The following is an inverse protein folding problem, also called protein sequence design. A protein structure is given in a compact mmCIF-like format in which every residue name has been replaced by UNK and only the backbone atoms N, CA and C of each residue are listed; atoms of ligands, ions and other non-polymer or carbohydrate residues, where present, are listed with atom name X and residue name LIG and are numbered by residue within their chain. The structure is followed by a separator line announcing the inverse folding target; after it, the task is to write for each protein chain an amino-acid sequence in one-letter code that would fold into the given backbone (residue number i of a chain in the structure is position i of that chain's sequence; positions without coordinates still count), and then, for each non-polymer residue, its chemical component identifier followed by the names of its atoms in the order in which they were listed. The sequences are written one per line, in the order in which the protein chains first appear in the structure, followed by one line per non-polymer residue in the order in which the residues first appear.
data_IF_397546492578
#
_entry.id   IF_397546492578
#
_cell.length_a   1.000
_cell.length_b   1.000
_cell.length_c   1.000
_cell.angle_alpha   90.00
_cell.angle_beta   90.00
_cell.angle_gamma   90.00
#
_symmetry.space_group_name_H-M   'P 1'
#
loop_
_entity.id
_entity.type
_entity.pdbx_description
1 polymer ?
#
# COMPACT_ATOMS: atom_id res chain seq x y z
N UNK A 1 -3.68 19.20 -0.51
CA UNK A 1 -2.69 19.67 -1.74
C UNK A 1 -2.21 18.41 -2.23
N UNK A 2 -2.30 18.33 -3.63
CA UNK A 2 -2.07 16.81 -4.38
C UNK A 2 -1.01 16.11 -3.63
N UNK A 3 -0.44 14.87 -4.01
CA UNK A 3 0.83 14.83 -4.03
C UNK A 3 1.27 14.68 -4.69
N UNK A 4 2.24 15.83 -4.51
CA UNK A 4 3.54 16.64 -5.29
C UNK A 4 4.80 15.86 -5.51
N UNK A 5 5.07 14.96 -4.52
CA UNK A 5 5.99 14.81 -4.26
C UNK A 5 6.70 12.88 -4.67
N UNK A 6 7.48 12.45 -5.10
CA UNK A 6 7.63 10.91 -4.92
C UNK A 6 7.77 10.43 -4.12
N UNK A 7 8.12 10.91 -2.68
CA UNK A 7 8.43 10.81 -1.06
C UNK A 7 6.96 10.70 -0.57
N UNK A 8 6.21 11.69 -1.06
CA UNK A 8 4.49 11.78 -0.33
C UNK A 8 3.94 10.54 -1.10
N UNK A 9 3.92 10.03 -2.41
CA UNK A 9 4.01 8.68 -3.11
C UNK A 9 4.05 7.72 -2.52
N UNK A 10 5.31 7.16 -2.21
CA UNK A 10 5.83 6.30 -1.26
C UNK A 10 5.14 6.46 -0.16
N UNK A 11 4.83 7.56 0.28
CA UNK A 11 4.51 7.56 2.04
C UNK A 11 3.25 6.94 1.82
N UNK A 12 2.23 7.64 0.95
CA UNK A 12 0.78 7.08 0.58
C UNK A 12 0.74 5.65 0.46
N UNK A 13 1.51 5.06 -0.70
CA UNK A 13 1.86 3.16 -1.41
C UNK A 13 2.14 2.90 0.09
N UNK A 14 3.08 3.09 1.22
CA UNK A 14 3.32 2.63 2.27
C UNK A 14 2.26 2.23 3.33
N UNK A 15 1.62 3.73 3.60
CA UNK A 15 0.85 3.85 4.32
C UNK A 15 -0.40 2.53 4.08
N UNK A 16 -1.09 2.55 2.72
CA UNK A 16 -1.93 2.51 2.31
C UNK A 16 -1.96 0.53 2.15
N UNK A 17 -0.24 -0.12 2.36
CA UNK A 17 0.06 -1.38 2.73
C UNK A 17 0.68 -1.74 1.60
N UNK A 18 1.21 -0.82 0.29
CA UNK A 18 1.60 -1.35 -0.49
C UNK A 18 2.93 -1.83 -0.49
N UNK A 19 3.73 -2.81 -0.94
CA UNK A 19 4.84 -3.14 -0.29
C UNK A 19 6.36 -2.76 -1.19
N UNK A 20 6.79 -1.98 -0.06
CA UNK A 20 7.85 -0.94 -0.86
C UNK A 20 9.31 -1.35 -0.44
N UNK A 21 9.46 -2.64 0.04
CA UNK A 21 10.67 -3.21 0.27
C UNK A 21 10.99 -3.43 1.73
N UNK A 22 11.66 -4.03 2.34
CA UNK A 22 12.00 -4.48 3.84
C UNK A 22 11.87 -3.32 4.41
N UNK A 23 10.70 -3.11 5.34
CA UNK A 23 10.71 -2.37 6.49
C UNK A 23 11.29 -2.19 8.09
N UNK A 24 11.80 -1.28 8.41
CA UNK A 24 11.88 -1.20 9.86
C UNK A 24 10.44 -1.01 10.02
N UNK A 25 10.52 -1.44 11.70
CA UNK A 25 9.29 -2.23 12.21
C UNK A 25 7.77 -1.20 12.57
N UNK A 26 8.23 0.26 12.11
CA UNK A 26 7.35 1.58 12.25
C UNK A 26 6.16 1.84 11.33
N UNK A 27 6.56 1.03 9.95
CA UNK A 27 4.84 1.48 9.21
C UNK A 27 5.40 2.56 8.30
N UNK A 28 6.23 3.42 8.26
CA UNK A 28 6.45 4.49 7.81
C UNK A 28 8.24 4.05 7.29
N UNK A 29 8.45 3.95 6.01
CA UNK A 29 9.91 3.04 6.05
C UNK A 29 10.54 4.15 6.65
N UNK A 30 11.24 3.90 7.71
CA UNK A 30 12.45 5.08 8.16
C UNK A 30 13.47 5.36 6.83
N UNK A 31 13.93 6.16 7.19
CA UNK A 31 15.22 6.38 6.35
C UNK A 31 16.83 5.63 6.65
N UNK A 32 16.55 4.86 7.58
CA UNK A 32 17.42 3.96 8.04
C UNK A 32 17.67 2.52 7.90
N UNK A 33 16.55 1.99 7.54
CA UNK A 33 16.53 0.42 7.26
C UNK A 33 15.91 0.07 6.18
N UNK A 34 15.38 1.40 5.07
CA UNK A 34 15.03 1.03 3.52
C UNK A 34 16.57 0.94 2.24
N UNK A 35 17.56 0.48 2.82
CA UNK A 35 18.47 0.52 1.48
C UNK A 35 18.24 -1.40 1.50
N UNK A 36 18.26 -1.56 0.10
CA UNK A 36 18.29 -2.52 -0.56
C UNK A 36 19.55 -2.54 -1.83
N UNK A 37 20.91 -3.14 -1.15
CA UNK A 37 21.93 -2.57 -2.27
C UNK A 37 21.76 -3.62 -3.73
N UNK A 38 21.18 -4.63 -3.93
CA UNK A 38 21.00 -5.14 -5.10
C UNK A 38 19.69 -4.46 -5.85
N UNK A 39 19.18 -3.55 -5.47
CA UNK A 39 18.11 -2.59 -6.28
C UNK A 39 18.67 -1.14 -6.20
N UNK A 40 19.94 -1.36 -5.24
CA UNK A 40 20.13 0.66 -5.12
C UNK A 40 21.71 0.92 -5.43
N UNK A 41 22.33 -0.30 -5.78
CA UNK A 41 23.80 -0.61 -6.74
C UNK A 41 24.81 -0.34 -4.97
N UNK A 42 25.93 0.62 -5.56
CA UNK A 42 26.45 1.05 -4.79
C UNK A 42 26.42 2.26 -3.91
N UNK A 43 24.94 2.36 -3.92
CA UNK A 43 24.82 3.60 -2.73
C UNK A 43 25.26 3.20 -1.41
N UNK A 44 25.73 4.76 -0.37
CA UNK A 44 25.76 4.75 0.73
C UNK A 44 24.23 4.44 1.36
N UNK A 45 23.76 3.72 2.12
CA UNK A 45 22.78 3.10 2.24
C UNK A 45 22.95 3.94 4.29
N UNK A 46 23.95 4.55 4.40
CA UNK A 46 23.56 5.29 5.97
C UNK A 46 23.22 6.96 5.26
N UNK A 47 23.05 7.17 3.98
CA UNK A 47 23.03 8.98 3.74
C UNK A 47 21.83 8.90 2.83
N UNK A 48 21.52 7.99 2.06
CA UNK A 48 20.45 7.50 1.04
C UNK A 48 19.73 6.62 1.55
N UNK A 49 18.42 6.97 1.31
CA UNK A 49 17.19 5.92 1.97
C UNK A 49 16.06 5.89 0.13
N UNK A 50 15.77 4.86 0.21
CA UNK A 50 15.23 4.38 -0.51
C UNK A 50 13.98 5.43 -0.98
N UNK A 51 13.43 6.05 0.35
CA UNK A 51 12.34 7.26 0.25
C UNK A 51 12.81 8.15 -0.58
N UNK A 52 14.35 8.80 -0.20
CA UNK A 52 14.80 9.95 -0.80
C UNK A 52 15.70 9.90 -2.54
N UNK A 53 15.05 8.71 -2.88
CA UNK A 53 15.61 8.39 -4.06
C UNK A 53 14.74 9.26 -5.14
N UNK A 54 15.13 10.54 -6.31
CA UNK A 54 14.49 11.02 -7.00
C UNK A 54 13.78 10.11 -7.90
N UNK A 55 13.81 9.11 -8.58
CA UNK A 55 13.48 8.43 -9.68
C UNK A 55 12.80 7.05 -8.64
N UNK A 56 11.95 6.53 -9.64
CA UNK A 56 11.12 5.39 -9.30
C UNK A 56 11.67 3.99 -9.74
N UNK A 57 12.18 3.16 -8.15
CA UNK A 57 12.99 1.45 -7.67
C UNK A 57 12.07 0.93 -8.72
N UNK A 58 12.50 0.07 -8.24
CA UNK A 58 12.07 -1.37 -8.50
C UNK A 58 10.58 -1.57 -7.13
N UNK A 59 10.88 -1.11 -6.08
CA UNK A 59 9.70 -1.85 -5.33
C UNK A 59 8.81 -0.92 -5.46
N UNK A 60 8.93 0.82 -5.53
CA UNK A 60 8.50 2.05 -5.70
C UNK A 60 7.32 1.52 -7.27
N UNK A 61 7.91 1.05 -8.31
CA UNK A 61 7.06 0.71 -8.94
C UNK A 61 5.99 -0.74 -9.23
N UNK A 62 6.74 -2.03 -8.21
CA UNK A 62 5.89 -2.98 -7.98
C UNK A 62 4.52 -2.41 -7.46
N UNK A 63 4.53 -1.43 -6.20
CA UNK A 63 4.01 -1.09 -5.35
C UNK A 63 2.73 0.14 -6.18
N UNK A 64 3.27 0.42 -6.91
CA UNK A 64 2.30 1.33 -8.02
C UNK A 64 1.62 0.61 -8.93
N UNK A 65 2.20 -0.43 -9.63
CA UNK A 65 1.76 -1.18 -10.39
C UNK A 65 0.35 -2.71 -9.35
N UNK A 66 0.78 -2.55 -8.14
CA UNK A 66 -0.53 -3.28 -7.22
C UNK A 66 -0.90 -2.20 -6.72
N UNK A 67 -0.99 -1.28 -6.46
CA UNK A 67 -2.16 -0.31 -7.04
C UNK A 67 -3.02 0.28 -7.42
N UNK A 68 -2.38 0.47 -9.12
CA UNK A 68 -3.70 0.44 -10.23
C UNK A 68 -4.15 -0.70 -10.53
N UNK A 69 -3.87 -1.97 -10.31
CA UNK A 69 -4.78 -3.36 -10.30
C UNK A 69 -5.64 -3.36 -9.57
N UNK A 70 -5.36 -3.05 -8.11
CA UNK A 70 -6.40 -2.53 -7.33
C UNK A 70 -7.42 -1.80 -7.32
N UNK A 71 -7.10 -0.81 -8.11
CA UNK A 71 -7.73 0.37 -7.97
C UNK A 71 -8.72 0.76 -9.32
N UNK A 72 -8.29 -0.67 -10.52
CA UNK A 72 -8.73 -0.98 -11.79
C UNK A 72 -8.38 0.56 -12.78
N UNK A 73 -6.97 0.39 -12.66
CA UNK A 73 -5.93 1.77 -13.27
C UNK A 73 -5.17 0.80 -14.07
N UNK A 74 -5.05 1.36 -15.19
CA UNK A 74 -4.01 0.90 -15.94
C UNK A 74 -2.72 0.36 -15.49
N UNK A 75 -2.52 -0.76 -15.40
CA UNK A 75 -1.45 -1.12 -14.58
C UNK A 75 0.17 -1.31 -15.20
N UNK A 76 -0.09 -0.02 -15.34
CA UNK A 76 1.67 0.32 -16.17
C UNK A 76 2.76 0.29 -14.99
N UNK A 77 2.81 0.54 -13.87
CA UNK A 77 3.97 0.53 -13.06
C UNK A 77 4.35 1.91 -12.96
N UNK A 78 3.62 2.78 -13.85
CA UNK A 78 4.13 4.20 -13.91
C UNK A 78 4.00 5.47 -13.33
N UNK A 79 4.41 6.22 -12.95
CA UNK A 79 4.29 7.39 -11.73
C UNK A 79 3.54 8.24 -13.22
N UNK A 80 2.48 9.17 -12.24
CA UNK A 80 1.19 10.16 -13.14
C UNK A 80 0.66 10.49 -12.42
N UNK A 81 0.10 11.65 -12.84
CA UNK A 81 -0.50 12.64 -12.29
C UNK A 81 -1.93 12.12 -11.92
N UNK A 82 -2.59 10.90 -12.91
CA UNK A 82 -4.00 10.00 -12.44
C UNK A 82 -3.63 9.29 -10.95
N UNK A 83 -2.24 8.56 -11.20
CA UNK A 83 -2.16 7.54 -10.10
C UNK A 83 -2.27 8.55 -8.75
N UNK A 84 -1.62 9.33 -8.76
CA UNK A 84 -1.06 10.15 -7.29
C UNK A 84 -2.28 10.86 -7.50
N UNK A 85 -3.48 11.53 -7.87
CA UNK A 85 -4.66 11.52 -7.79
C UNK A 85 -5.93 10.28 -7.08
N UNK A 86 -5.18 9.43 -7.55
CA UNK A 86 -6.45 7.99 -7.39
C UNK A 86 -5.89 7.85 -5.55
N UNK A 87 -4.91 7.90 -5.64
CA UNK A 87 -4.00 7.70 -4.23
C UNK A 87 -4.14 8.88 -3.13
N UNK A 88 -4.04 9.99 -3.29
CA UNK A 88 -4.78 11.29 -2.85
C UNK A 88 -5.79 10.76 -2.23
N UNK A 89 -7.18 10.70 -2.90
CA UNK A 89 -8.09 10.22 -2.84
C UNK A 89 -8.51 9.18 -1.82
N UNK A 90 -8.05 7.91 -2.65
CA UNK A 90 -7.94 6.51 -1.04
C UNK A 90 -7.48 7.31 0.20
N UNK A 91 -6.93 8.02 0.19
CA UNK A 91 -6.17 8.50 1.41
C UNK A 91 -7.05 8.92 2.09
N UNK A 92 -7.83 10.20 1.66
CA UNK A 92 -8.76 10.83 1.80
C UNK A 92 -10.07 10.42 2.44
N UNK A 93 -10.44 9.53 1.79
CA UNK A 93 -11.48 8.11 2.22
C UNK A 93 -10.93 7.69 3.38
N UNK A 94 -10.16 7.36 3.43
CA UNK A 94 -9.64 6.47 4.63
C UNK A 94 -9.47 7.81 6.07
N UNK A 95 -9.10 8.59 5.57
CA UNK A 95 -8.91 9.67 7.18
C UNK A 95 -10.37 10.22 6.99
N UNK A 96 -11.60 10.35 6.59
CA UNK A 96 -12.51 10.42 6.70
C UNK A 96 -13.86 9.50 7.35
N UNK A 97 -13.45 8.31 6.82
CA UNK A 97 -13.61 7.04 7.78
C UNK A 97 -13.20 6.70 9.15
N UNK A 98 -11.50 7.18 9.01
CA UNK A 98 -11.30 6.86 10.44
C UNK A 98 -11.81 7.88 11.89
N UNK A 99 -11.76 9.42 10.91
CA UNK A 99 -12.49 10.87 11.78
C UNK A 99 -13.71 10.01 12.07
N UNK A 100 -14.30 9.32 11.14
CA UNK A 100 -16.26 8.60 11.60
C UNK A 100 -16.39 7.63 12.46
N UNK A 101 -15.36 6.93 12.67
CA UNK A 101 -15.05 5.54 13.37
C UNK A 101 -14.81 5.58 14.67
N UNK A 102 -13.82 6.46 14.61
CA UNK A 102 -12.91 6.69 15.62
C UNK A 102 -13.57 8.37 16.59
N UNK A 103 -14.45 8.82 15.97
CA UNK A 103 -15.07 10.34 16.60
C UNK A 103 -13.89 10.87 16.97
N UNK A 104 -12.78 11.10 16.47
CA UNK A 104 -11.82 12.31 16.60
C UNK A 104 -11.72 13.13 15.06
N UNK A 105 -11.05 14.42 15.84
CA UNK A 105 -10.48 14.94 14.40
C UNK A 105 -9.29 14.86 13.87
N UNK A 106 -9.47 14.35 12.28
CA UNK A 106 -8.16 14.15 11.88
C UNK A 106 -8.10 14.78 10.89
N UNK A 107 -7.21 15.44 9.86
CA UNK A 107 -7.14 16.13 9.06
C UNK A 107 -7.19 15.35 7.71
N UNK A 108 -7.89 15.81 6.66
CA UNK A 108 -8.18 15.33 5.30
C UNK A 108 -7.36 15.79 4.22
N UNK A 109 -6.11 15.46 5.05
CA UNK A 109 -4.94 16.38 3.87
C UNK A 109 -4.29 15.48 2.60
N UNK A 110 -5.25 14.19 2.55
CA UNK A 110 -4.75 13.18 1.38
C UNK A 110 -2.98 12.58 1.43
N UNK A 111 -2.64 13.25 2.71
CA UNK A 111 -1.31 12.70 2.82
C UNK A 111 -1.52 11.10 4.17
N UNK A 112 -1.00 10.55 3.84
CA UNK A 112 -0.77 9.38 5.49
C UNK A 112 0.05 10.18 6.52
N UNK A 113 1.11 10.01 6.54
CA UNK A 113 1.44 10.89 7.56
C UNK A 113 1.36 9.92 8.77
N UNK A 114 2.21 10.94 9.83
CA UNK A 114 1.89 9.98 11.31
C UNK A 114 0.58 10.37 11.90
N UNK A 115 0.03 11.36 11.57
CA UNK A 115 -1.73 11.15 12.11
C UNK A 115 -2.53 10.41 11.73
N UNK A 116 -2.24 10.24 10.52
CA UNK A 116 -3.56 9.17 9.91
C UNK A 116 -3.14 7.81 10.32
N UNK A 117 -1.63 7.73 10.29
CA UNK A 117 -0.41 6.39 11.12
C UNK A 117 -1.49 6.05 12.38
N UNK A 118 -1.18 7.35 12.89
CA UNK A 118 -2.04 6.94 14.48
C UNK A 118 -3.17 6.47 14.30
N UNK A 119 -3.74 7.49 13.68
CA UNK A 119 -5.03 6.70 13.61
C UNK A 119 -5.52 5.33 13.50
N UNK A 120 -5.17 5.08 12.72
CA UNK A 120 -5.03 3.62 11.88
C UNK A 120 -4.41 2.46 13.40
N UNK A 121 -3.60 2.97 13.80
CA UNK A 121 -3.06 1.82 14.74
C UNK A 121 -4.28 2.45 16.12
N UNK A 122 -4.72 3.35 16.17
CA UNK A 122 -6.43 3.12 17.12
C UNK A 122 -7.34 2.45 16.80
N UNK A 123 -7.61 2.50 15.67
CA UNK A 123 -8.61 1.88 15.06
C UNK A 123 -8.68 -0.02 14.68
N UNK A 124 -7.16 -0.23 14.32
CA UNK A 124 -6.61 -1.63 15.07
C UNK A 124 -6.46 -1.56 15.97
N UNK A 125 -6.61 -0.94 16.91
CA UNK A 125 -6.38 -1.37 18.65
C UNK A 125 -8.22 -1.89 18.95
N UNK A 126 -8.57 -0.97 17.88
CA UNK A 126 -10.30 -0.80 18.80
C UNK A 126 -11.18 -1.64 18.01
N UNK A 127 -10.21 -2.26 17.18
CA UNK A 127 -11.03 -4.00 16.37
C UNK A 127 -10.14 -5.17 16.83
N UNK A 128 -9.65 -5.02 17.51
CA UNK A 128 -8.33 -6.60 17.81
C UNK A 128 -7.48 -6.63 16.81
N UNK A 129 -7.34 -5.72 15.95
CA UNK A 129 -5.97 -6.23 14.41
C UNK A 129 -4.83 -6.38 14.93
N UNK A 130 -3.92 -6.52 14.28
CA UNK A 130 -2.14 -6.58 14.24
C UNK A 130 -2.22 -5.13 14.00
N UNK A 131 -1.74 -4.39 15.40
CA UNK A 131 -1.47 -2.74 15.94
C UNK A 131 -0.14 -2.26 14.59
N UNK A 132 -0.60 -2.39 13.51
CA UNK A 132 0.98 -2.32 12.38
C UNK A 132 0.78 -0.45 12.00
N UNK A 133 -0.17 0.19 11.99
CA UNK A 133 -0.61 1.50 11.37
C UNK A 133 -0.42 1.12 9.78
N UNK A 134 -0.84 0.33 9.59
CA UNK A 134 -0.99 0.01 7.60
C UNK A 134 -2.29 -0.29 7.74
N UNK A 135 -2.92 0.74 6.56
CA UNK A 135 -4.25 0.42 6.18
C UNK A 135 -4.01 -0.42 5.10
N UNK A 136 -3.99 -1.52 5.19
CA UNK A 136 -3.72 -2.69 4.20
C UNK A 136 -4.98 -2.30 3.38
N UNK A 137 -5.38 -3.65 2.66
CA UNK A 137 -7.02 -3.27 1.80
C UNK A 137 -8.00 -4.53 2.96
N UNK A 138 -7.90 -4.96 3.44
CA UNK A 138 -8.56 -5.67 4.49
C UNK A 138 -8.83 -4.41 5.43
N UNK A 139 -7.72 -4.30 6.34
CA UNK A 139 -8.47 -2.90 7.21
C UNK A 139 -9.10 -1.90 6.52
N UNK A 140 -9.11 -1.22 5.10
CA UNK A 140 -9.63 -0.17 4.72
C UNK A 140 -11.27 -0.98 4.52
N UNK A 141 -11.50 -1.81 3.82
CA UNK A 141 -12.36 -2.38 3.46
C UNK A 141 -13.37 -2.78 4.85
N UNK A 142 -12.52 -3.26 5.76
CA UNK A 142 -13.54 -3.22 7.34
C UNK A 142 -13.32 -1.80 7.98
N UNK A 143 -12.93 -1.18 7.82
CA UNK A 143 -13.09 0.70 8.24
C UNK A 143 -14.40 1.28 7.49
N UNK A 144 -14.35 0.83 5.98
CA UNK A 144 -15.44 1.49 5.39
C UNK A 144 -16.82 0.37 5.81
N UNK A 145 -16.88 -0.89 5.94
CA UNK A 145 -18.00 -1.19 6.36
C UNK A 145 -18.46 -0.75 8.08
N UNK A 146 -17.44 -0.91 8.75
CA UNK A 146 -17.89 0.11 10.19
C UNK A 146 -18.35 1.17 10.04
N UNK A 147 -17.58 2.56 9.04
CA UNK A 147 -18.11 4.06 8.99
C UNK A 147 -19.56 4.00 8.24
N UNK A 148 -20.32 2.74 7.72
CA UNK A 148 -21.52 3.17 6.99
C UNK A 148 -22.39 2.02 7.71
N UNK A 149 -22.14 1.86 9.33
CA UNK A 149 -22.94 1.35 10.52
C UNK A 149 -23.46 -0.48 9.91
N UNK A 150 -22.90 -0.83 9.28
CA UNK A 150 -22.79 -2.67 8.85
C UNK A 150 -22.14 -3.46 8.88
N UNK A 151 -23.05 -4.60 9.67
CA UNK A 151 -22.35 -5.77 9.96
C UNK A 151 -22.28 -6.33 8.45
N UNK A 152 -20.66 -6.90 8.03
CA UNK A 152 -20.33 -7.06 6.81
C UNK A 152 -20.97 -8.65 6.19
N UNK A 153 -21.83 -9.41 5.16
CA UNK A 153 -22.05 -10.80 4.84
C UNK A 153 -21.39 -10.34 3.59
N UNK A 154 -20.52 -11.15 3.19
CA UNK A 154 -19.55 -10.92 1.80
C UNK A 154 -20.95 -11.85 0.68
N UNK A 155 -20.35 -10.96 -0.27
CA UNK A 155 -21.19 -10.78 -1.84
C UNK A 155 -20.14 -11.41 -2.89
N UNK A 156 -20.82 -12.05 -4.13
CA UNK A 156 -19.54 -12.78 -5.30
C UNK A 156 -19.81 -11.85 -5.59
N UNK A 157 -18.63 -11.57 -6.98
CA UNK A 157 -18.46 -10.81 -8.09
C UNK A 157 -18.13 -10.99 -9.59
N UNK A 158 -18.88 -10.77 -10.70
CA UNK A 158 -19.41 -11.63 -12.01
C UNK A 158 -18.10 -11.37 -13.00
N UNK A 159 -17.83 -12.31 -14.20
CA UNK A 159 -17.18 -11.92 -15.23
C UNK A 159 -17.13 -11.30 -16.43
N UNK A 160 -15.76 -10.70 -17.26
CA UNK A 160 -15.61 -11.11 -18.26
C UNK A 160 -14.50 -11.93 -18.19
N UNK A 161 -13.95 -12.31 -19.61
CA UNK A 161 -13.45 -13.85 -19.30
C UNK A 161 -12.00 -14.38 -20.18
N UNK A 162 -10.80 -13.46 -20.14
CA UNK A 162 -9.65 -13.76 -20.87
C UNK A 162 -8.39 -12.85 -20.01
N UNK A 163 -8.57 -11.41 -20.58
CA UNK A 163 -7.50 -10.58 -19.92
C UNK A 163 -7.46 -9.71 -18.60
N UNK A 164 -9.20 -10.20 -18.42
CA UNK A 164 -9.58 -9.99 -16.70
C UNK A 164 -9.06 -11.60 -15.85
N UNK A 165 -9.24 -12.62 -16.50
CA UNK A 165 -9.09 -13.71 -16.30
C UNK A 165 -7.04 -13.85 -15.81
N UNK A 166 -6.80 -13.53 -17.00
CA UNK A 166 -4.64 -13.18 -16.67
C UNK A 166 -4.80 -12.38 -15.36
N UNK A 167 -5.62 -11.32 -15.34
CA UNK A 167 -5.20 -10.21 -14.36
C UNK A 167 -6.16 -11.03 -12.84
N UNK A 168 -6.74 -11.43 -12.80
CA UNK A 168 -7.81 -12.04 -11.59
C UNK A 168 -6.65 -13.06 -11.36
N UNK A 169 -5.97 -14.18 -12.08
CA UNK A 169 -4.39 -14.63 -11.67
C UNK A 169 -3.18 -14.21 -11.27
N UNK A 170 -3.13 -13.08 -11.82
CA UNK A 170 -2.14 -12.00 -11.68
C UNK A 170 -2.16 -11.58 -10.21
N UNK A 171 -3.62 -10.67 -9.78
CA UNK A 171 -4.14 -10.68 -8.48
C UNK A 171 -4.09 -11.98 -7.08
N UNK A 172 -4.25 -13.14 -7.76
CA UNK A 172 -4.43 -14.24 -6.60
C UNK A 172 -3.66 -14.35 -6.54
N UNK A 173 -2.41 -14.01 -7.71
CA UNK A 173 -0.76 -14.88 -7.63
C UNK A 173 -0.30 -14.02 -6.71
N UNK A 174 -0.47 -12.37 -6.91
CA UNK A 174 -0.03 -11.67 -6.26
C UNK A 174 -0.62 -11.46 -4.32
N UNK A 175 -1.91 -11.81 -4.22
CA UNK A 175 -2.22 -12.15 -2.85
C UNK A 175 -1.28 -12.88 -1.87
N UNK A 176 -1.38 -13.95 -2.62
CA UNK A 176 -0.87 -15.24 -2.37
C UNK A 176 0.91 -15.15 -1.73
N UNK A 177 1.74 -14.26 -3.17
CA UNK A 177 2.79 -13.90 -2.49
C UNK A 177 2.53 -13.18 -1.58
N UNK A 178 1.54 -12.47 -1.11
CA UNK A 178 1.98 -11.69 -0.49
C UNK A 178 1.35 -11.88 1.20
N UNK A 179 0.43 -13.18 1.36
CA UNK A 179 0.38 -13.79 2.31
C UNK A 179 1.63 -14.82 2.65
N UNK A 180 2.45 -15.03 1.85
CA UNK A 180 3.66 -15.77 2.26
C UNK A 180 4.62 -14.96 2.54
N UNK A 181 4.19 -13.70 1.92
CA UNK A 181 6.00 -12.97 2.62
C UNK A 181 5.41 -12.75 3.65
N UNK A 182 4.10 -12.19 4.46
CA UNK A 182 3.68 -12.19 5.90
C UNK A 182 3.28 -13.01 6.88
N UNK A 183 3.32 -14.07 6.72
CA UNK A 183 3.63 -15.77 7.28
C UNK A 183 5.11 -16.07 7.18
N UNK A 184 6.27 -15.53 6.69
CA UNK A 184 7.17 -16.03 6.25
C UNK A 184 7.82 -17.03 5.72
N UNK A 185 6.92 -17.47 4.59
CA UNK A 185 7.35 -18.34 4.31
C UNK A 185 8.46 -18.20 2.47
N UNK A 186 8.22 -17.15 2.35
CA UNK A 186 8.78 -16.76 1.34
C UNK A 186 9.91 -15.52 1.46
N UNK A 187 11.30 -15.62 1.11
CA UNK A 187 11.76 -14.11 1.43
C UNK A 187 11.51 -12.94 0.50
N UNK A 188 11.74 -11.42 0.90
CA UNK A 188 11.27 -10.63 0.40
C UNK A 188 12.38 -10.60 -1.06
N UNK A 189 13.36 -11.28 -1.47
CA UNK A 189 13.96 -11.74 -2.65
C UNK A 189 13.24 -12.49 -3.59
N UNK A 190 12.70 -13.24 -2.77
CA UNK A 190 11.48 -14.12 -3.33
C UNK A 190 10.61 -13.60 -4.35
N UNK A 191 9.86 -12.91 -3.50
CA UNK A 191 8.62 -11.90 -3.61
C UNK A 191 8.59 -11.26 -4.92
N UNK A 192 9.94 -10.68 -4.78
CA UNK A 192 10.26 -9.24 -6.12
C UNK A 192 10.12 -9.99 -7.04
N UNK A 193 10.77 -11.38 -7.28
CA UNK A 193 11.32 -12.20 -8.31
C UNK A 193 9.98 -12.90 -8.83
N UNK A 194 9.32 -13.45 -7.99
CA UNK A 194 7.95 -13.95 -8.01
C UNK A 194 6.54 -13.03 -8.32
N UNK A 195 6.47 -11.71 -8.19
CA UNK A 195 6.18 -10.78 -8.34
C UNK A 195 6.48 -10.35 -10.25
N UNK A 196 7.67 -10.06 -10.33
CA UNK A 196 8.12 -9.66 -11.70
C UNK A 196 8.39 -10.35 -12.49
N UNK A 197 8.29 -11.72 -12.47
CA UNK A 197 7.97 -13.08 -13.19
C UNK A 197 6.34 -12.96 -13.74
N UNK A 198 5.52 -12.65 -12.96
CA UNK A 198 3.85 -12.90 -13.32
C UNK A 198 3.27 -11.75 -13.89
N UNK A 199 3.97 -10.58 -13.86
CA UNK A 199 3.89 -9.56 -14.64
C UNK A 199 4.16 -9.66 -16.12
N UNK A 200 2.76 -9.62 -17.02
CA UNK A 200 3.41 -9.83 -18.43
C UNK A 200 4.00 -8.45 -19.01
#
# INVERSE_FOLDING_TARGET
MPVTSLADLRENLDGLGYYLGPRGLDGLGNSVNACDREILGAIDCNVTSLRQLANVDGYTRAAILQYQIDSNLAATGNDGPQLRSAIEKTVRILQDNLKKVLNTEIELSGNYRRATYSAVKSYQRSRSLPITGIATITVRRRLNDDARGGSSTPSPTPSPTSELDQLRKLRSDLITLKASLQSRQITDEEFIREVFIRVP
#
